data_IF_594452646373
#
_entry.id   IF_594452646373
#
_cell.length_a   1.000
_cell.length_b   1.000
_cell.length_c   1.000
_cell.angle_alpha   90.00
_cell.angle_beta   90.00
_cell.angle_gamma   90.00
#
_symmetry.space_group_name_H-M   'P 1'
#
loop_
_entity.id
_entity.type
_entity.pdbx_description
1 polymer ?
#
# COMPACT_ATOMS: atom_id res chain seq x y z
N UNK A 1 -19.58 -24.51 7.96
CA UNK A 1 -19.37 -23.15 8.62
C UNK A 1 -17.39 -22.99 7.65
N UNK A 2 -16.46 -23.83 8.17
CA UNK A 2 -15.19 -23.26 7.20
C UNK A 2 -15.08 -23.17 5.98
N UNK A 3 -16.11 -24.61 5.57
CA UNK A 3 -16.26 -24.57 3.59
C UNK A 3 -16.72 -23.09 3.66
N UNK A 4 -17.33 -22.63 4.49
CA UNK A 4 -18.00 -21.48 3.36
C UNK A 4 -17.42 -20.14 3.46
N UNK A 5 -16.64 -20.21 4.80
CA UNK A 5 -15.57 -18.95 4.43
C UNK A 5 -14.51 -19.16 3.32
N UNK A 6 -13.96 -20.76 3.34
CA UNK A 6 -13.16 -20.59 2.53
C UNK A 6 -13.66 -20.87 0.94
N UNK A 7 -14.86 -20.88 1.00
CA UNK A 7 -15.74 -20.26 -0.49
C UNK A 7 -15.47 -18.99 -0.89
N UNK A 8 -16.35 -18.32 0.43
CA UNK A 8 -15.78 -17.04 0.42
C UNK A 8 -14.53 -16.17 0.36
N UNK A 9 -14.00 -16.53 0.79
CA UNK A 9 -12.54 -16.42 0.69
C UNK A 9 -11.95 -16.50 -1.01
N UNK A 10 -12.09 -17.46 -1.21
CA UNK A 10 -11.98 -18.24 -2.38
C UNK A 10 -12.41 -17.18 -3.50
N UNK A 11 -13.74 -17.09 -3.47
CA UNK A 11 -14.86 -16.25 -4.46
C UNK A 11 -14.23 -14.55 -4.21
N UNK A 12 -13.82 -14.02 -3.45
CA UNK A 12 -13.29 -12.58 -3.14
C UNK A 12 -11.91 -12.44 -3.23
N UNK A 13 -11.22 -13.32 -3.37
CA UNK A 13 -9.53 -13.95 -4.01
C UNK A 13 -10.00 -13.54 -5.48
N UNK A 14 -11.24 -14.48 -6.03
CA UNK A 14 -11.81 -14.59 -7.40
C UNK A 14 -11.86 -13.17 -7.73
N UNK A 15 -12.80 -12.20 -7.07
CA UNK A 15 -13.32 -10.91 -7.28
C UNK A 15 -12.14 -9.88 -7.28
N UNK A 16 -11.30 -10.09 -6.22
CA UNK A 16 -10.00 -9.36 -6.82
C UNK A 16 -9.18 -10.00 -8.00
N UNK A 17 -9.05 -11.16 -8.40
CA UNK A 17 -8.52 -11.13 -9.65
C UNK A 17 -9.53 -10.86 -10.72
N UNK A 18 -10.58 -10.73 -10.85
CA UNK A 18 -12.02 -9.80 -11.63
C UNK A 18 -11.58 -9.03 -11.72
N UNK A 19 -10.59 -7.86 -12.43
CA UNK A 19 -10.79 -6.87 -13.38
C UNK A 19 -11.18 -5.60 -12.60
N UNK A 20 -11.16 -5.61 -11.43
CA UNK A 20 -12.03 -3.97 -10.59
C UNK A 20 -10.31 -3.46 -10.48
N UNK A 21 -9.21 -4.00 -10.38
CA UNK A 21 -8.20 -3.48 -10.36
C UNK A 21 -7.33 -3.17 -12.15
N UNK A 22 -8.22 -3.78 -12.46
CA UNK A 22 -7.83 -3.35 -14.40
C UNK A 22 -8.69 -2.84 -14.85
N UNK A 23 -7.95 -0.98 -14.71
CA UNK A 23 -8.94 -0.14 -15.33
C UNK A 23 -7.57 -0.06 -16.15
N UNK A 24 -8.01 0.11 -17.65
CA UNK A 24 -7.24 -0.01 -18.99
C UNK A 24 -6.16 1.40 -18.83
N UNK A 25 -6.26 2.61 -17.76
CA UNK A 25 -5.90 3.79 -17.80
C UNK A 25 -4.43 3.86 -16.43
N UNK A 26 -3.80 3.11 -16.23
CA UNK A 26 -2.60 3.06 -15.13
C UNK A 26 -1.08 2.94 -16.09
N UNK A 27 -0.93 3.38 -17.19
CA UNK A 27 0.73 3.71 -17.07
C UNK A 27 0.59 4.88 -18.72
N UNK A 28 -0.37 5.42 -18.88
CA UNK A 28 0.26 6.26 -20.19
C UNK A 28 0.50 7.66 -20.02
N UNK A 29 1.01 8.21 -19.39
CA UNK A 29 1.52 9.81 -19.71
C UNK A 29 2.07 10.16 -18.40
N UNK A 30 3.92 10.18 -18.14
CA UNK A 30 4.29 11.45 -18.57
C UNK A 30 6.08 11.18 -19.47
N UNK A 31 6.14 9.43 -18.91
CA UNK A 31 7.73 8.66 -19.73
C UNK A 31 7.86 8.80 -20.65
N UNK A 32 6.46 9.08 -21.83
CA UNK A 32 7.09 9.01 -23.33
C UNK A 32 7.73 10.18 -23.95
N UNK A 33 8.45 11.37 -23.24
CA UNK A 33 9.56 11.79 -23.80
C UNK A 33 10.95 11.46 -24.14
N UNK A 34 10.81 11.00 -25.77
CA UNK A 34 12.36 10.92 -26.26
C UNK A 34 13.28 10.15 -26.03
N UNK A 35 13.14 9.09 -26.29
CA UNK A 35 14.52 8.07 -26.62
C UNK A 35 15.56 9.36 -27.31
N UNK A 36 16.50 9.72 -26.32
CA UNK A 36 17.57 10.40 -26.89
C UNK A 36 18.40 9.52 -25.54
N UNK A 37 19.75 9.54 -26.24
CA UNK A 37 20.87 8.01 -25.48
C UNK A 37 20.65 9.03 -23.99
N UNK A 38 19.98 8.53 -22.60
CA UNK A 38 20.35 9.04 -21.70
C UNK A 38 21.14 8.99 -20.88
N UNK A 39 22.17 9.84 -20.37
CA UNK A 39 23.29 9.64 -19.75
C UNK A 39 23.23 8.54 -18.43
N UNK A 40 23.95 8.56 -17.82
CA UNK A 40 23.33 7.28 -16.58
C UNK A 40 22.70 8.00 -15.81
N UNK A 41 21.96 6.88 -14.95
CA UNK A 41 21.45 7.75 -14.24
C UNK A 41 22.30 8.23 -12.97
N UNK A 42 22.20 9.55 -12.47
CA UNK A 42 23.08 9.94 -11.37
C UNK A 42 23.14 8.89 -10.34
N UNK A 43 24.42 8.70 -9.69
CA UNK A 43 24.71 8.03 -8.84
C UNK A 43 23.74 8.28 -7.30
N UNK A 44 23.15 7.67 -6.66
CA UNK A 44 22.46 7.42 -5.79
C UNK A 44 23.21 7.91 -4.60
N UNK A 45 22.50 9.06 -3.73
CA UNK A 45 22.94 9.79 -2.72
C UNK A 45 22.33 9.38 -1.64
N UNK A 46 22.78 9.78 -0.30
CA UNK A 46 22.33 9.44 1.27
C UNK A 46 20.98 10.25 1.15
N UNK A 47 20.34 9.96 1.60
CA UNK A 47 19.02 10.67 1.77
C UNK A 47 18.26 10.75 0.68
N UNK A 48 18.37 10.02 -0.55
CA UNK A 48 17.32 9.76 -2.13
C UNK A 48 16.27 9.22 -0.84
N UNK A 49 15.16 9.13 -1.64
CA UNK A 49 13.89 8.63 -1.58
C UNK A 49 14.04 7.80 -2.92
N UNK A 50 13.75 6.54 -2.49
CA UNK A 50 13.28 5.51 -3.62
C UNK A 50 12.39 4.42 -3.44
N UNK A 51 11.27 4.98 -4.55
CA UNK A 51 10.33 4.46 -5.35
C UNK A 51 10.25 2.61 -6.27
N UNK A 52 9.89 2.15 -5.72
CA UNK A 52 9.60 0.12 -6.61
C UNK A 52 8.69 0.05 -6.68
N UNK A 53 7.70 0.14 -8.10
CA UNK A 53 6.72 -0.19 -8.46
C UNK A 53 6.69 -1.73 -8.48
N UNK A 54 5.54 -1.98 -7.47
CA UNK A 54 5.39 -3.71 -7.17
C UNK A 54 3.88 -3.80 -7.66
N UNK A 55 3.07 -5.45 -7.79
CA UNK A 55 2.40 -6.23 -8.64
C UNK A 55 1.13 -4.85 -7.84
N UNK A 56 0.80 -4.73 -6.83
CA UNK A 56 -0.55 -3.97 -6.21
C UNK A 56 -0.10 -2.75 -5.16
N UNK A 57 1.23 -2.51 -5.25
CA UNK A 57 1.51 -1.00 -5.23
C UNK A 57 2.86 -0.41 -5.36
N UNK A 58 3.14 0.58 -4.70
CA UNK A 58 4.26 1.24 -4.64
C UNK A 58 5.11 1.29 -3.39
N UNK A 59 6.25 0.19 -3.58
CA UNK A 59 7.02 0.56 -2.14
C UNK A 59 7.83 1.27 -2.03
N UNK A 60 8.18 1.89 -1.00
CA UNK A 60 8.81 3.20 -0.94
C UNK A 60 10.24 3.24 0.06
N UNK A 61 11.47 3.62 -0.08
CA UNK A 61 12.27 3.37 1.07
C UNK A 61 13.16 4.58 1.18
N UNK A 62 13.98 4.89 2.36
CA UNK A 62 15.10 5.86 2.12
C UNK A 62 16.67 5.65 1.81
N UNK A 63 17.36 5.71 0.82
CA UNK A 63 18.88 5.45 0.85
C UNK A 63 19.70 5.70 1.51
N UNK A 64 20.36 5.19 2.48
CA UNK A 64 21.88 5.09 3.33
C UNK A 64 22.78 5.22 3.31
N UNK A 65 23.35 5.36 1.66
CA UNK A 65 24.25 4.95 1.70
C UNK A 65 25.14 3.68 1.36
N UNK A 66 26.32 3.16 0.49
CA UNK A 66 27.08 1.78 0.94
C UNK A 66 25.92 0.87 0.59
N UNK A 67 25.02 0.66 -0.91
CA UNK A 67 24.19 -0.40 -0.64
C UNK A 67 23.14 -0.60 0.23
N UNK A 68 23.07 0.77 1.35
CA UNK A 68 21.90 -0.11 2.12
C UNK A 68 20.82 1.00 1.87
N UNK A 69 19.62 0.57 2.22
CA UNK A 69 18.03 1.24 2.06
C UNK A 69 17.37 1.05 3.70
N UNK A 70 16.97 1.86 4.27
CA UNK A 70 15.85 1.89 5.35
C UNK A 70 14.28 2.06 4.45
N UNK A 71 13.69 1.26 4.75
CA UNK A 71 12.27 1.04 4.59
C UNK A 71 11.04 0.30 5.68
N UNK A 72 10.08 0.96 5.61
CA UNK A 72 8.83 0.27 6.32
C UNK A 72 8.35 -1.03 5.88
N UNK A 73 8.28 -1.99 6.68
CA UNK A 73 7.40 -3.46 5.68
C UNK A 73 6.55 -3.95 6.78
N UNK A 74 5.32 -4.14 6.53
CA UNK A 74 4.35 -4.50 7.42
C UNK A 74 5.30 -6.13 7.96
N UNK A 75 4.94 -6.81 8.82
CA UNK A 75 6.06 -7.60 9.03
C UNK A 75 5.70 -8.13 10.53
N UNK A 76 5.00 -9.24 10.55
CA UNK A 76 4.64 -9.96 11.81
C UNK A 76 5.36 -10.54 12.84
N UNK A 77 6.23 -11.38 12.39
CA UNK A 77 7.65 -12.34 12.84
C UNK A 77 8.41 -11.60 13.83
N UNK A 78 9.06 -10.14 13.74
CA UNK A 78 9.60 -9.70 15.17
C UNK A 78 8.66 -9.85 16.41
N UNK A 79 7.38 -10.06 16.22
CA UNK A 79 6.39 -9.89 17.66
C UNK A 79 6.50 -11.18 17.82
N UNK A 80 6.94 -12.12 16.90
CA UNK A 80 6.47 -13.59 17.64
C UNK A 80 7.97 -14.66 17.68
N UNK A 81 9.67 -13.79 17.44
CA UNK A 81 10.32 -13.82 17.58
C UNK A 81 11.62 -12.82 17.34
N UNK A 82 12.61 -12.97 18.06
CA UNK A 82 13.68 -11.83 18.70
C UNK A 82 15.18 -12.71 17.38
N UNK A 83 14.88 -13.81 16.98
CA UNK A 83 15.93 -14.34 15.93
C UNK A 83 16.15 -13.51 14.49
N UNK A 84 17.25 -12.51 14.70
CA UNK A 84 16.97 -11.82 13.42
C UNK A 84 17.47 -12.24 12.39
N UNK A 85 17.58 -14.10 12.06
CA UNK A 85 17.95 -14.69 10.78
C UNK A 85 16.92 -14.82 10.32
N UNK A 86 15.48 -14.75 11.07
CA UNK A 86 14.41 -15.34 10.46
C UNK A 86 13.60 -14.34 9.77
N UNK A 87 13.58 -13.11 10.74
CA UNK A 87 13.57 -11.98 10.59
C UNK A 87 13.70 -11.03 9.36
N UNK A 88 15.21 -11.24 8.63
CA UNK A 88 15.77 -11.17 7.71
C UNK A 88 15.37 -12.01 6.00
N UNK A 89 14.57 -13.14 6.69
CA UNK A 89 13.91 -14.03 5.16
C UNK A 89 13.23 -13.22 4.59
N UNK A 90 12.88 -13.65 3.12
CA UNK A 90 12.13 -12.85 2.33
C UNK A 90 11.01 -12.90 2.28
N UNK A 91 10.29 -11.77 2.59
CA UNK A 91 8.44 -11.36 2.99
C UNK A 91 7.67 -12.48 2.14
N UNK A 92 6.91 -12.99 2.84
CA UNK A 92 5.95 -13.86 1.63
C UNK A 92 4.70 -13.33 1.93
N UNK A 93 3.88 -12.92 1.13
CA UNK A 93 2.56 -12.66 1.20
C UNK A 93 2.18 -12.52 1.88
N UNK A 94 1.71 -13.43 2.73
CA UNK A 94 1.40 -14.22 3.95
C UNK A 94 1.66 -13.16 5.12
N UNK A 95 2.70 -13.57 4.98
CA UNK A 95 3.72 -12.53 6.12
C UNK A 95 2.93 -10.71 6.20
N UNK A 96 2.90 -10.51 4.91
CA UNK A 96 2.79 -9.18 4.62
C UNK A 96 1.17 -8.98 5.02
N UNK A 97 0.39 -9.57 4.34
CA UNK A 97 -1.19 -9.58 4.90
C UNK A 97 -1.04 -9.90 6.43
N UNK A 98 -0.82 -10.43 7.06
CA UNK A 98 -0.61 -11.10 8.46
C UNK A 98 -0.14 -9.72 9.05
N UNK A 99 0.84 -9.02 9.31
CA UNK A 99 1.41 -7.67 9.56
C UNK A 99 0.20 -6.47 9.13
N UNK A 100 0.01 -6.57 8.17
CA UNK A 100 -1.17 -5.58 8.15
C UNK A 100 -2.67 -6.11 9.02
N UNK A 101 -3.14 -7.24 9.03
CA UNK A 101 -4.30 -7.69 9.70
C UNK A 101 -4.03 -7.11 11.68
N UNK A 102 -2.73 -7.51 11.50
CA UNK A 102 -2.35 -7.62 13.33
C UNK A 102 -1.39 -5.93 13.27
N UNK A 103 -1.54 -4.71 12.49
CA UNK A 103 -1.11 -3.49 12.39
C UNK A 103 0.14 -3.54 12.88
N UNK A 104 1.52 -4.51 12.40
CA UNK A 104 2.88 -4.55 13.12
C UNK A 104 3.48 -4.50 11.99
N UNK A 105 4.25 -3.61 11.64
CA UNK A 105 5.60 -3.11 10.88
C UNK A 105 7.01 -3.19 11.58
N UNK A 106 7.91 -3.45 10.92
CA UNK A 106 9.25 -2.70 11.13
C UNK A 106 9.71 -1.94 10.26
N UNK A 107 10.37 -1.08 10.76
CA UNK A 107 11.60 -0.31 10.06
C UNK A 107 12.83 -1.00 9.82
N UNK A 108 13.37 -1.28 8.62
CA UNK A 108 14.28 -1.87 8.44
C UNK A 108 15.44 -1.68 7.39
N UNK A 109 16.53 -1.88 7.14
CA UNK A 109 17.61 -1.80 6.44
C UNK A 109 17.86 -2.81 5.63
N UNK A 110 17.39 -3.42 4.47
CA UNK A 110 18.08 -4.21 3.46
C UNK A 110 19.15 -3.53 2.52
N UNK A 111 19.54 -4.73 1.62
CA UNK A 111 20.24 -4.66 0.29
C UNK A 111 19.69 -3.21 -0.48
N UNK A 112 20.34 -2.72 -1.10
CA UNK A 112 19.21 -2.04 -2.42
C UNK A 112 18.83 -3.03 -3.64
N UNK A 113 19.53 -3.77 -3.60
CA UNK A 113 19.08 -5.47 -4.69
C UNK A 113 17.71 -6.08 -3.56
N UNK A 114 17.99 -6.32 -2.44
CA UNK A 114 16.86 -6.94 -1.86
C UNK A 114 15.17 -5.74 -1.95
N UNK A 115 15.50 -4.75 -1.89
CA UNK A 115 14.60 -3.87 -1.71
C UNK A 115 13.91 -3.31 -3.01
N UNK A 116 14.97 -3.38 -4.18
CA UNK A 116 14.49 -3.41 -5.78
C UNK A 116 13.69 -4.50 -6.14
N UNK A 117 14.04 -5.59 -5.60
CA UNK A 117 13.77 -7.09 -5.86
C UNK A 117 13.45 -7.46 -8.01
N UNK A 118 14.68 -6.82 -7.83
CA UNK A 118 14.17 -7.21 -9.98
C UNK A 118 13.51 -5.80 -10.35
N UNK A 119 12.86 -4.64 -10.05
CA UNK A 119 12.14 -3.98 -10.52
C UNK A 119 13.64 -2.56 -10.52
N UNK A 120 12.77 -1.77 -11.62
CA UNK A 120 13.84 -0.67 -11.62
C UNK A 120 13.53 0.31 -10.38
N UNK A 121 14.79 1.15 -9.78
CA UNK A 121 14.24 2.11 -9.03
C UNK A 121 13.88 3.51 -9.61
N UNK A 122 13.22 4.03 -8.81
CA UNK A 122 12.70 5.91 -9.06
C UNK A 122 13.28 6.49 -7.79
N UNK A 123 13.82 7.54 -8.21
CA UNK A 123 14.99 8.40 -7.07
C UNK A 123 13.74 9.80 -6.89
N UNK A 124 13.45 10.32 -5.77
CA UNK A 124 13.04 11.61 -6.10
C UNK A 124 11.90 11.97 -6.70
N UNK A 125 11.02 10.92 -7.21
CA UNK A 125 9.75 11.17 -7.90
C UNK A 125 8.72 11.97 -7.32
N UNK A 126 8.50 11.84 -5.57
CA UNK A 126 7.85 12.24 -5.02
C UNK A 126 8.03 13.77 -4.75
N UNK A 127 9.67 14.27 -5.14
CA UNK A 127 9.86 15.83 -5.20
C UNK A 127 9.25 16.89 -6.62
N UNK A 128 8.40 16.12 -7.51
CA UNK A 128 8.04 17.00 -8.87
C UNK A 128 6.51 17.71 -7.80
N UNK A 129 6.21 16.24 -6.72
CA UNK A 129 4.39 16.19 -6.96
C UNK A 129 4.32 16.88 -5.39
N UNK A 130 5.29 16.57 -4.35
CA UNK A 130 5.53 17.37 -3.29
C UNK A 130 5.58 19.04 -3.21
N UNK A 131 4.77 20.27 -2.62
CA UNK A 131 4.45 21.09 -2.74
C UNK A 131 5.56 21.51 -1.43
N UNK A 132 6.33 20.82 -0.41
CA UNK A 132 6.87 21.62 0.79
C UNK A 132 8.66 20.99 -0.15
N UNK A 133 9.62 21.86 0.10
CA UNK A 133 10.87 21.41 -0.22
C UNK A 133 11.77 20.20 0.79
N UNK A 134 12.41 19.24 -0.28
CA UNK A 134 13.20 18.54 0.82
C UNK A 134 14.00 18.75 2.00
N UNK A 135 14.33 17.97 3.05
CA UNK A 135 15.12 18.22 3.77
C UNK A 135 16.37 18.11 3.30
N UNK A 136 17.95 18.68 3.77
CA UNK A 136 18.97 17.98 3.50
C UNK A 136 19.13 16.60 3.57
N UNK A 137 19.78 16.45 2.72
CA UNK A 137 19.74 14.56 2.45
C UNK A 137 20.49 13.88 3.15
N UNK A 138 21.55 14.55 4.27
CA UNK A 138 22.07 13.73 5.21
C UNK A 138 21.12 13.55 6.75
N UNK A 139 19.76 14.97 6.32
CA UNK A 139 19.13 14.94 7.72
C UNK A 139 18.04 13.99 7.38
N UNK A 140 17.81 13.45 5.76
CA UNK A 140 16.54 12.91 5.75
C UNK A 140 17.72 11.46 6.54
N UNK A 141 18.26 10.82 5.76
CA UNK A 141 19.25 9.91 6.14
C UNK A 141 19.13 9.32 7.79
N UNK A 142 19.20 10.38 8.47
CA UNK A 142 19.45 10.33 9.69
C UNK A 142 18.31 10.07 10.49
N UNK A 143 17.17 10.52 9.89
CA UNK A 143 15.76 10.43 10.62
C UNK A 143 15.49 9.18 9.92
N UNK A 144 15.38 8.61 9.28
CA UNK A 144 15.11 7.07 8.74
C UNK A 144 16.06 6.11 9.31
N UNK A 145 17.80 6.38 10.07
CA UNK A 145 17.98 5.85 10.70
C UNK A 145 17.53 5.57 12.33
N UNK A 146 16.91 6.92 12.94
CA UNK A 146 16.47 7.05 14.13
C UNK A 146 14.75 6.03 14.15
N UNK A 147 14.25 6.48 13.29
CA UNK A 147 12.82 5.23 13.20
C UNK A 147 13.20 3.80 13.01
N UNK A 148 14.57 3.21 12.77
CA UNK A 148 14.43 1.89 12.71
C UNK A 148 13.91 1.17 13.98
N UNK A 149 13.45 -0.23 13.85
CA UNK A 149 12.72 -0.97 14.70
C UNK A 149 11.64 -1.01 14.64
N UNK A 150 10.31 -1.21 15.33
CA UNK A 150 8.94 -2.05 15.43
C UNK A 150 8.34 -0.80 15.74
N UNK A 151 7.45 -0.78 14.58
CA UNK A 151 6.27 0.31 14.66
C UNK A 151 4.96 -0.07 14.53
N UNK A 152 4.09 0.52 15.02
CA UNK A 152 2.53 0.10 14.81
C UNK A 152 2.32 0.69 13.21
N UNK A 153 1.69 -0.19 12.52
CA UNK A 153 1.58 -0.25 10.71
C UNK A 153 0.04 0.31 10.40
N UNK A 154 -0.32 1.02 10.31
CA UNK A 154 -1.77 1.33 9.39
C UNK A 154 -1.77 1.63 8.10
N UNK A 155 -2.11 0.83 7.04
CA UNK A 155 -2.12 1.14 5.69
C UNK A 155 -3.01 2.30 4.98
N UNK A 156 -3.52 2.79 5.92
CA UNK A 156 -4.06 4.38 5.60
C UNK A 156 -3.52 5.47 5.95
N UNK A 157 -2.46 5.41 7.62
CA UNK A 157 -2.26 6.34 7.88
C UNK A 157 -0.82 6.21 8.57
N UNK A 158 -0.05 4.89 8.75
CA UNK A 158 1.64 4.51 8.45
C UNK A 158 1.98 3.85 8.18
N UNK A 159 2.02 4.20 6.59
CA UNK A 159 2.62 3.18 5.68
C UNK A 159 4.10 3.76 5.08
N UNK A 160 4.46 2.84 4.33
CA UNK A 160 5.60 3.02 3.80
C UNK A 160 6.21 4.62 2.65
N UNK A 161 5.03 4.89 2.49
CA UNK A 161 5.12 6.27 1.75
C UNK A 161 5.02 7.93 3.08
N UNK A 162 4.17 6.97 3.78
CA UNK A 162 4.14 8.34 5.25
C UNK A 162 5.54 7.93 6.18
N UNK A 163 6.04 7.13 6.01
CA UNK A 163 7.52 7.12 6.25
C UNK A 163 8.82 7.95 5.47
N UNK A 164 8.57 7.29 4.37
CA UNK A 164 9.70 8.36 3.20
C UNK A 164 9.30 9.94 3.73
N UNK A 165 8.09 10.22 3.24
CA UNK A 165 7.67 11.87 3.19
C UNK A 165 8.15 12.51 4.61
N UNK A 166 7.86 11.92 5.94
CA UNK A 166 7.87 12.35 6.89
C UNK A 166 10.27 12.54 6.84
N UNK A 167 10.51 11.58 6.88
CA UNK A 167 11.59 11.63 6.82
C UNK A 167 12.40 12.73 6.22
N UNK A 168 11.69 12.90 4.42
CA UNK A 168 11.69 13.49 3.19
C UNK A 168 11.85 15.17 3.37
N UNK A 169 10.57 15.12 3.81
CA UNK A 169 9.86 16.52 4.20
C UNK A 169 9.28 16.98 5.35
N UNK A 170 9.48 16.30 6.18
CA UNK A 170 9.13 16.58 7.55
C UNK A 170 7.12 16.22 7.86
N UNK A 171 6.75 16.17 6.83
CA UNK A 171 5.21 15.81 6.97
C UNK A 171 5.09 14.31 6.07
N UNK A 172 4.31 13.66 7.44
CA UNK A 172 3.60 11.89 7.00
C UNK A 172 2.92 12.27 6.36
N UNK A 173 2.60 11.68 4.61
CA UNK A 173 1.60 12.08 3.86
C UNK A 173 1.73 10.95 2.88
N UNK A 174 0.48 10.70 2.10
CA UNK A 174 0.42 9.27 1.62
C UNK A 174 -1.04 9.61 0.53
N UNK A 175 -0.20 9.67 -1.17
CA UNK A 175 -1.13 10.17 -2.08
C UNK A 175 -1.59 8.17 -2.50
N UNK A 176 -1.22 7.36 -1.69
CA UNK A 176 -1.58 6.34 -1.88
C UNK A 176 -3.18 6.16 -0.97
N UNK A 177 -3.02 6.75 0.19
CA UNK A 177 -4.15 6.89 0.82
C UNK A 177 -5.14 8.00 0.10
N UNK A 178 -4.34 9.18 -0.41
CA UNK A 178 -5.39 10.18 -0.63
C UNK A 178 -6.45 9.18 -1.80
N UNK A 179 -5.50 8.73 -3.07
CA UNK A 179 -6.24 7.83 -4.05
C UNK A 179 -7.23 6.91 -3.64
N UNK A 180 -6.99 6.32 -2.51
CA UNK A 180 -8.26 5.13 -2.27
C UNK A 180 -8.97 5.99 -1.42
N UNK A 181 -8.70 6.78 -0.65
CA UNK A 181 -10.07 7.79 -0.52
C UNK A 181 -11.00 8.55 -1.88
N UNK A 182 -10.39 8.90 -2.22
CA UNK A 182 -11.34 9.52 -3.76
C UNK A 182 -11.44 8.60 -5.13
N UNK A 183 -10.79 7.34 -4.74
CA UNK A 183 -11.94 6.17 -5.55
C UNK A 183 -13.04 5.64 -4.53
N UNK A 184 -12.80 5.86 -3.30
CA UNK A 184 -14.03 5.44 -2.44
C UNK A 184 -15.01 6.32 -2.56
N UNK A 185 -14.72 7.51 -2.57
CA UNK A 185 -15.71 8.54 -2.77
C UNK A 185 -16.26 7.91 -3.81
N UNK A 186 -15.40 8.33 -5.21
CA UNK A 186 -16.16 7.93 -6.34
C UNK A 186 -17.26 6.79 -6.41
N UNK A 187 -16.85 5.89 -5.69
CA UNK A 187 -17.62 4.26 -5.91
C UNK A 187 -18.52 4.71 -4.87
N UNK A 188 -18.54 5.67 -3.65
CA UNK A 188 -20.37 5.86 -2.76
C UNK A 188 -21.11 6.46 -3.27
N UNK A 189 -20.32 7.73 -4.10
CA UNK A 189 -21.29 8.73 -4.55
C UNK A 189 -21.95 8.01 -6.07
N UNK A 190 -21.30 6.89 -6.93
CA UNK A 190 -22.04 6.12 -7.59
C UNK A 190 -22.95 5.66 -7.73
N UNK A 191 -24.23 5.80 -8.32
CA UNK A 191 -25.93 5.39 -7.90
C UNK A 191 -25.68 3.41 -8.54
N UNK A 192 -25.03 3.34 -9.50
CA UNK A 192 -24.88 2.06 -9.53
C UNK A 192 -24.04 1.04 -8.26
N UNK A 193 -23.22 1.66 -7.38
CA UNK A 193 -23.56 0.94 -6.15
C UNK A 193 -24.39 0.55 -4.99
N UNK A 194 -25.00 1.36 -5.18
CA UNK A 194 -26.47 1.14 -4.84
C UNK A 194 -27.39 0.06 -5.28
N UNK A 195 -27.14 0.51 -6.51
CA UNK A 195 -28.27 -0.93 -7.31
C UNK A 195 -27.45 -2.26 -6.65
N UNK A 196 -25.98 -2.14 -7.08
CA UNK A 196 -25.41 -3.24 -7.17
C UNK A 196 -25.84 -4.13 -5.65
N UNK A 197 -25.22 -3.20 -4.60
CA UNK A 197 -25.58 -3.51 -2.80
C UNK A 197 -26.71 -4.49 -2.66
N UNK A 198 -27.85 -3.41 -2.80
CA UNK A 198 -29.10 -4.11 -3.02
C UNK A 198 -29.79 -5.23 -3.57
N UNK A 199 -29.04 -5.90 -4.67
CA UNK A 199 -28.92 -6.86 -5.49
C UNK A 199 -28.44 -7.97 -4.99
N UNK A 200 -26.96 -7.89 -4.01
CA UNK A 200 -25.97 -8.71 -3.75
C UNK A 200 -26.64 -8.80 -2.33
N UNK A 201 -27.10 -7.80 -1.32
CA UNK A 201 -28.47 -8.05 -0.29
C UNK A 201 -29.10 -8.95 -0.86
N UNK A 202 -30.12 -8.75 -1.44
CA UNK A 202 -31.60 -9.63 -2.04
C UNK A 202 -30.82 -11.18 -2.09
N UNK A 203 -29.68 -11.67 -2.97
CA UNK A 203 -29.15 -12.89 -3.06
C UNK A 203 -28.46 -13.07 -1.71
N UNK A 204 -28.38 -12.60 -0.67
CA UNK A 204 -27.77 -12.99 0.83
C UNK A 204 -28.96 -13.53 1.25
N UNK A 205 -30.34 -12.58 1.27
CA UNK A 205 -31.19 -13.11 1.71
C UNK A 205 -31.35 -14.30 1.48
N UNK A 206 -32.06 -14.62 -0.13
CA UNK A 206 -32.46 -16.07 -0.90
C UNK A 206 -31.03 -16.70 -0.46
N UNK A 207 -30.33 -17.31 -0.03
CA UNK A 207 -29.07 -17.85 0.16
C UNK A 207 -28.64 -18.60 1.73
N UNK A 208 -28.87 -17.38 2.34
CA UNK A 208 -29.14 -17.55 3.92
C UNK A 208 -30.11 -17.37 5.02
N UNK A 209 -31.15 -17.18 3.75
CA UNK A 209 -32.71 -16.91 4.75
C UNK A 209 -32.58 -15.37 5.33
N UNK A 210 -33.96 -15.21 6.00
CA UNK A 210 -34.40 -13.73 6.20
C UNK A 210 -34.00 -14.02 7.90
N UNK A 211 -32.96 -13.60 8.55
CA UNK A 211 -32.13 -12.88 9.65
C UNK A 211 -31.76 -11.45 10.02
N UNK A 212 -31.60 -10.97 11.20
CA UNK A 212 -31.72 -10.00 11.48
C UNK A 212 -30.21 -9.45 10.92
N UNK A 213 -29.40 -10.79 10.93
CA UNK A 213 -27.75 -10.24 10.27
C UNK A 213 -27.60 -10.70 8.84
N UNK A 214 -28.63 -10.74 8.02
CA UNK A 214 -28.51 -10.76 6.39
C UNK A 214 -29.62 -9.68 6.11
N UNK A 215 -30.62 -9.07 6.79
CA UNK A 215 -31.59 -8.54 6.55
C UNK A 215 -31.32 -6.70 6.73
N UNK A 216 -30.44 -6.38 8.01
CA UNK A 216 -29.93 -5.42 8.17
C UNK A 216 -29.27 -4.93 7.62
N UNK A 217 -28.17 -5.50 7.02
CA UNK A 217 -26.88 -5.17 6.30
C UNK A 217 -27.72 -4.69 4.77
N UNK A 218 -28.35 -5.69 4.32
CA UNK A 218 -29.25 -5.28 3.37
C UNK A 218 -29.86 -4.33 2.77
N UNK A 219 -30.53 -3.75 4.03
CA UNK A 219 -31.39 -2.21 4.28
C UNK A 219 -30.25 -0.99 4.16
N UNK A 220 -29.02 -1.11 5.66
CA UNK A 220 -28.64 -0.22 6.00
C UNK A 220 -27.72 0.40 4.91
N UNK A 221 -26.73 -0.85 4.14
CA UNK A 221 -25.69 -0.90 3.28
C UNK A 221 -26.42 0.45 1.97
N UNK A 222 -27.31 0.14 1.14
CA UNK A 222 -27.68 0.38 0.36
C UNK A 222 -28.15 1.96 0.19
N UNK A 223 -29.36 1.73 1.60
CA UNK A 223 -29.79 3.02 2.51
C UNK A 223 -28.83 4.08 2.39
N UNK A 224 -27.59 3.93 3.03
CA UNK A 224 -26.49 4.72 3.37
C UNK A 224 -25.54 5.27 2.07
N UNK A 225 -25.42 4.64 0.89
CA UNK A 225 -24.94 4.69 0.06
C UNK A 225 -25.72 5.74 -0.37
N UNK A 226 -27.37 5.41 -0.54
CA UNK A 226 -28.03 6.27 -1.55
C UNK A 226 -28.00 7.50 -0.55
N UNK A 227 -27.99 7.65 0.43
CA UNK A 227 -28.00 8.99 1.42
C UNK A 227 -26.39 9.84 1.51
N UNK A 228 -25.79 9.18 0.50
CA UNK A 228 -24.40 9.30 0.26
C UNK A 228 -23.75 9.89 -0.87
N UNK A 229 -24.63 9.88 -1.51
CA UNK A 229 -24.71 10.24 -2.79
C UNK A 229 -25.23 11.39 -3.72
#
# INVERSE_FOLDING_TARGET
MLQLLTFLVEKLSLVFRLKCLESPWWWESDDRERASPRAPPPPLQRGDLLEVPRTLFTHFGIYLGDNRVAHLIPDILPVFTSNSKLIRTVITNDRLILGCIYRRATVRVDSLEDFAYGSSILVNRADRMMQTQPLPAERVAQRAEKLLGDVQYSLLWNNCEHFVTFCRYGSATSRQTDKFFESLKSVIRDQRSVIISGLLGFISLVCFGVAPSTTVPTILIPFSLWMAG
#
